data_IF_783286751723
#
_entry.id   IF_783286751723
#
_cell.length_a   1.000
_cell.length_b   1.000
_cell.length_c   1.000
_cell.angle_alpha   90.00
_cell.angle_beta   90.00
_cell.angle_gamma   90.00
#
_symmetry.space_group_name_H-M   'P 1'
#
loop_
_entity.id
_entity.type
_entity.pdbx_description
1 polymer ?
#
# COMPACT_ATOMS: atom_id res chain seq x y z
N UNK A 1 -10.74 20.02 -6.56
CA UNK A 1 -10.90 19.03 -7.51
C UNK A 1 -12.18 19.50 -8.26
N UNK A 2 -12.08 18.84 -9.59
CA UNK A 2 -12.38 19.47 -10.64
C UNK A 2 -13.77 18.90 -11.22
N UNK A 3 -14.45 19.53 -11.41
CA UNK A 3 -16.38 19.21 -10.99
C UNK A 3 -16.69 18.02 -12.34
N UNK A 4 -17.13 16.77 -11.90
CA UNK A 4 -17.44 15.88 -12.55
C UNK A 4 -16.31 14.79 -12.97
N UNK A 5 -15.27 15.17 -12.45
CA UNK A 5 -13.91 14.19 -12.25
C UNK A 5 -14.15 13.07 -11.79
N UNK A 6 -15.39 12.51 -10.93
CA UNK A 6 -15.28 11.78 -9.91
C UNK A 6 -15.68 10.32 -10.68
N UNK A 7 -14.38 9.12 -10.42
CA UNK A 7 -14.85 7.66 -10.76
C UNK A 7 -14.66 7.20 -9.54
N UNK A 8 -14.99 5.72 -9.52
CA UNK A 8 -15.15 5.00 -8.78
C UNK A 8 -15.13 3.30 -8.98
N UNK A 9 -14.54 2.79 -8.14
CA UNK A 9 -14.44 1.46 -8.36
C UNK A 9 -14.66 0.69 -6.61
N UNK A 10 -14.77 -0.59 -6.81
CA UNK A 10 -15.39 -1.28 -5.19
C UNK A 10 -14.79 -0.37 -4.12
N UNK A 11 -13.49 -0.31 -4.28
CA UNK A 11 -12.70 -0.34 -3.37
C UNK A 11 -11.87 0.91 -3.33
N UNK A 12 -12.56 1.91 -4.27
CA UNK A 12 -11.51 2.89 -4.88
C UNK A 12 -12.06 4.04 -5.33
N UNK A 13 -11.56 5.60 -5.31
CA UNK A 13 -12.07 6.48 -5.86
C UNK A 13 -10.88 7.28 -6.46
N UNK A 14 -11.91 7.61 -7.77
CA UNK A 14 -10.75 8.48 -8.71
C UNK A 14 -10.83 9.84 -8.73
N UNK A 15 -9.91 10.64 -8.52
CA UNK A 15 -10.26 12.57 -8.92
C UNK A 15 -9.50 13.12 -9.21
N UNK A 16 -9.91 14.29 -10.40
CA UNK A 16 -8.70 15.12 -11.17
C UNK A 16 -9.22 15.75 -10.01
N UNK A 17 -7.71 16.85 -9.93
CA UNK A 17 -6.83 17.56 -8.84
C UNK A 17 -6.62 18.81 -9.69
N UNK A 18 -6.94 19.94 -9.82
CA UNK A 18 -5.97 21.15 -10.39
C UNK A 18 -5.13 22.05 -9.56
N UNK A 19 -3.62 22.18 -9.90
CA UNK A 19 -3.20 22.75 -9.02
C UNK A 19 -2.52 24.10 -9.75
N UNK A 20 -3.82 25.15 -9.21
CA UNK A 20 -3.23 26.30 -9.45
C UNK A 20 -2.55 27.35 -10.23
N UNK A 21 -1.30 27.22 -8.37
CA UNK A 21 -0.06 27.37 -8.75
C UNK A 21 0.93 27.31 -10.07
N UNK A 22 0.53 25.66 -10.20
CA UNK A 22 1.31 24.93 -11.28
C UNK A 22 0.95 24.98 -12.92
N UNK A 23 -0.50 25.50 -13.03
CA UNK A 23 -1.04 25.63 -13.87
C UNK A 23 -1.12 23.72 -14.50
N UNK A 24 -1.29 23.07 -13.99
CA UNK A 24 -1.55 21.41 -14.06
C UNK A 24 -2.40 21.07 -13.13
N UNK A 25 -2.82 19.85 -14.07
CA UNK A 25 -4.13 18.75 -13.46
C UNK A 25 -3.23 17.48 -13.29
N UNK A 26 -3.35 16.78 -11.68
CA UNK A 26 -3.00 15.56 -11.58
C UNK A 26 -4.49 14.57 -11.68
N UNK A 27 -4.07 13.32 -12.21
CA UNK A 27 -5.38 12.30 -11.40
C UNK A 27 -4.58 11.80 -10.03
N UNK A 28 -5.60 11.58 -9.31
CA UNK A 28 -5.68 10.95 -7.99
C UNK A 28 -6.61 9.47 -7.62
N UNK A 29 -5.67 8.67 -7.42
CA UNK A 29 -6.88 7.47 -6.71
C UNK A 29 -6.45 7.11 -5.26
N UNK A 30 -7.22 6.56 -4.98
CA UNK A 30 -7.28 6.28 -3.50
C UNK A 30 -7.71 5.33 -3.26
N UNK A 31 -7.31 4.27 -2.67
CA UNK A 31 -7.70 2.75 -2.70
C UNK A 31 -8.08 2.63 -0.79
N UNK A 32 -8.98 1.66 -0.66
CA UNK A 32 -8.53 0.66 0.39
C UNK A 32 -9.30 -0.46 0.30
N UNK A 33 -8.50 -1.63 -0.34
CA UNK A 33 -8.33 -3.06 -0.93
C UNK A 33 -8.87 -3.94 0.58
N UNK A 34 -9.69 -4.60 0.07
CA UNK A 34 -10.10 -5.83 1.18
C UNK A 34 -9.47 -5.91 2.18
N UNK A 35 -9.69 -5.87 3.25
CA UNK A 35 -9.09 -6.23 4.99
C UNK A 35 -8.91 -7.34 5.16
N UNK A 36 -9.44 -8.90 4.17
CA UNK A 36 -9.81 -9.89 5.10
C UNK A 36 -8.92 -10.86 4.28
N UNK A 37 -8.92 -12.14 5.16
CA UNK A 37 -8.37 -12.78 5.21
C UNK A 37 -6.62 -12.28 4.83
N UNK A 38 -5.97 -11.65 5.69
CA UNK A 38 -4.57 -11.38 5.24
C UNK A 38 -3.49 -11.80 5.17
N UNK A 39 -3.09 -11.83 4.36
CA UNK A 39 -2.15 -13.16 4.05
C UNK A 39 -0.78 -13.36 4.76
N UNK A 40 -0.03 -12.33 5.44
CA UNK A 40 0.91 -12.46 6.54
C UNK A 40 0.15 -13.57 7.98
N UNK A 41 -0.64 -13.28 7.87
CA UNK A 41 -1.34 -13.90 8.80
C UNK A 41 -1.23 -15.68 8.76
N UNK A 42 -1.18 -16.33 7.59
CA UNK A 42 -1.29 -17.67 6.64
C UNK A 42 0.17 -17.66 6.82
N UNK A 43 1.60 -17.10 6.61
CA UNK A 43 2.34 -16.78 6.82
C UNK A 43 3.06 -17.29 7.76
N UNK A 44 2.98 -16.60 9.19
CA UNK A 44 3.39 -17.11 10.61
C UNK A 44 2.57 -18.35 11.35
N UNK A 45 1.51 -18.91 9.68
CA UNK A 45 1.10 -19.88 10.83
C UNK A 45 1.94 -21.23 10.42
N UNK A 46 2.44 -21.80 11.50
CA UNK A 46 3.02 -22.87 11.09
C UNK A 46 2.60 -24.29 10.72
N UNK A 47 1.03 -24.04 10.04
CA UNK A 47 0.66 -25.65 9.24
C UNK A 47 0.66 -25.06 7.81
N UNK A 48 0.99 -23.72 7.67
CA UNK A 48 1.26 -22.84 6.21
C UNK A 48 2.43 -23.79 5.67
N UNK A 49 2.55 -24.23 4.63
CA UNK A 49 3.61 -25.04 3.79
C UNK A 49 3.63 -24.49 1.84
N UNK A 50 2.50 -24.37 1.81
CA UNK A 50 2.68 -23.96 0.47
C UNK A 50 1.88 -22.56 0.29
N UNK A 51 3.05 -21.68 -1.23
CA UNK A 51 2.77 -20.37 -1.59
C UNK A 51 0.94 -20.12 -1.80
N UNK A 52 0.33 -21.28 -2.41
CA UNK A 52 -1.03 -20.89 -2.78
C UNK A 52 -1.67 -21.11 -1.34
N UNK A 53 -1.78 -21.49 0.04
CA UNK A 53 -2.21 -21.15 1.05
C UNK A 53 -2.27 -19.47 1.37
N UNK A 54 -1.57 -18.82 1.06
CA UNK A 54 -1.00 -17.53 1.24
C UNK A 54 -1.65 -16.92 0.15
N UNK A 55 -1.82 -17.09 -0.83
CA UNK A 55 -2.27 -16.73 -2.23
C UNK A 55 -3.92 -16.88 -2.07
N UNK A 56 -4.49 -17.74 -1.25
CA UNK A 56 -5.61 -18.00 -1.04
C UNK A 56 -6.50 -17.35 -0.12
N UNK A 57 -5.61 -15.86 0.37
CA UNK A 57 -5.81 -15.20 1.06
C UNK A 57 -6.74 -13.48 0.14
N UNK A 58 -5.37 -13.56 -1.06
CA UNK A 58 -5.43 -12.68 -1.86
C UNK A 58 -6.45 -12.58 -2.55
N UNK A 59 -7.43 -14.20 -2.91
CA UNK A 59 -8.11 -13.90 -4.14
C UNK A 59 -9.56 -14.61 -3.27
N UNK A 60 -9.49 -14.13 -1.76
CA UNK A 60 -10.79 -15.03 -0.95
C UNK A 60 -11.99 -14.77 -1.44
N UNK A 61 -12.68 -15.16 -1.70
CA UNK A 61 -14.19 -15.28 -2.12
C UNK A 61 -14.64 -14.81 -3.44
N UNK A 62 -13.68 -14.93 -4.19
CA UNK A 62 -13.65 -13.86 -5.37
C UNK A 62 -13.45 -12.55 -5.26
N UNK A 63 -13.69 -12.00 -4.14
CA UNK A 63 -13.69 -10.38 -4.08
C UNK A 63 -12.27 -9.98 -3.57
N UNK A 64 -11.29 -10.66 -3.11
CA UNK A 64 -10.03 -10.72 -2.52
C UNK A 64 -9.51 -9.19 -3.08
N UNK A 65 -8.53 -8.52 -2.61
CA UNK A 65 -7.03 -7.49 -3.02
C UNK A 65 -7.24 -8.04 -4.37
N UNK A 66 -6.62 -9.21 -4.68
CA UNK A 66 -6.54 -9.54 -6.07
C UNK A 66 -7.70 -9.08 -7.21
N UNK A 67 -8.80 -9.28 -6.73
CA UNK A 67 -9.88 -8.24 -7.72
C UNK A 67 -9.98 -7.42 -7.50
N UNK A 68 -10.04 -6.94 -6.49
CA UNK A 68 -10.11 -4.58 -6.49
C UNK A 68 -8.77 -4.24 -7.42
N UNK A 69 -7.47 -5.19 -6.84
CA UNK A 69 -6.82 -4.49 -7.88
C UNK A 69 -6.79 -4.45 -9.17
N UNK A 70 -7.55 -5.70 -9.66
CA UNK A 70 -7.91 -5.65 -11.28
C UNK A 70 -9.15 -5.06 -11.54
N UNK A 71 -10.28 -4.88 -11.10
CA UNK A 71 -11.25 -3.77 -11.26
C UNK A 71 -10.25 -2.45 -11.45
N UNK A 72 -10.17 -2.14 -10.43
CA UNK A 72 -8.72 -0.38 -10.65
C UNK A 72 -8.16 -1.00 -12.31
N UNK A 73 -7.44 -1.94 -12.52
CA UNK A 73 -7.05 -1.96 -13.92
C UNK A 73 -7.63 -2.13 -14.89
N UNK A 74 -9.32 -2.23 -14.58
CA UNK A 74 -10.03 -2.31 -16.28
C UNK A 74 -10.73 -0.77 -16.01
N UNK A 75 -11.02 -0.31 -15.05
CA UNK A 75 -11.44 1.06 -15.27
C UNK A 75 -11.31 1.85 -15.97
N UNK A 76 -12.12 1.97 -16.97
CA UNK A 76 -12.26 3.36 -18.45
C UNK A 76 -11.60 4.58 -18.08
N UNK A 77 -11.77 4.93 -16.41
CA UNK A 77 -10.81 6.11 -16.52
C UNK A 77 -9.75 6.35 -15.80
N UNK A 78 -9.32 5.28 -15.13
CA UNK A 78 -7.67 4.50 -14.62
C UNK A 78 -7.34 4.55 -16.02
N UNK A 79 -7.71 4.06 -16.78
CA UNK A 79 -7.22 3.48 -18.19
C UNK A 79 -6.68 4.48 -18.85
N UNK A 80 -7.69 5.66 -18.98
CA UNK A 80 -7.70 7.10 -19.51
C UNK A 80 -6.19 7.68 -19.01
N UNK A 81 -6.44 7.49 -17.28
CA UNK A 81 -5.01 8.42 -16.60
C UNK A 81 -3.66 7.92 -16.95
N UNK A 82 -3.99 6.59 -17.21
CA UNK A 82 -3.18 5.76 -16.95
C UNK A 82 -1.94 6.26 -18.80
N UNK A 83 -3.02 6.65 -19.87
CA UNK A 83 -2.97 6.66 -21.39
C UNK A 83 -2.06 8.06 -21.34
N UNK A 84 -2.80 9.17 -20.40
CA UNK A 84 -2.50 10.33 -20.28
C UNK A 84 -1.58 11.15 -19.72
N UNK A 85 -0.69 9.76 -18.79
CA UNK A 85 -0.07 10.09 -17.30
C UNK A 85 1.48 11.15 -17.62
N UNK A 86 1.53 10.81 -19.02
CA UNK A 86 3.07 12.25 -19.80
C UNK A 86 2.66 13.36 -19.47
N UNK A 87 1.43 13.98 -19.28
CA UNK A 87 0.74 15.47 -19.87
C UNK A 87 0.13 15.49 -18.09
N UNK A 88 -0.77 14.36 -17.63
CA UNK A 88 -1.65 14.72 -16.36
C UNK A 88 -1.07 13.65 -15.44
N UNK A 89 0.16 13.86 -14.31
CA UNK A 89 0.30 12.80 -13.45
C UNK A 89 -0.47 12.41 -13.04
N UNK A 90 -0.46 10.78 -12.60
CA UNK A 90 -1.05 9.91 -12.32
C UNK A 90 -0.86 9.30 -10.67
N UNK A 91 -1.33 9.53 -9.81
CA UNK A 91 -0.85 8.93 -8.51
C UNK A 91 -1.77 7.84 -7.83
N UNK A 92 -1.36 6.80 -7.17
CA UNK A 92 -2.35 6.20 -6.66
C UNK A 92 -2.17 5.56 -4.72
N UNK A 93 -2.83 6.03 -4.33
CA UNK A 93 -2.11 5.92 -3.04
C UNK A 93 -3.77 5.12 -1.72
N UNK A 94 -2.89 5.19 -0.89
CA UNK A 94 -4.09 4.61 0.46
C UNK A 94 -3.47 2.91 0.72
N UNK A 95 -4.35 2.46 1.40
CA UNK A 95 -3.97 1.39 2.02
C UNK A 95 -4.56 0.15 1.26
N UNK A 96 -3.67 -1.18 0.83
CA UNK A 96 -3.70 -1.85 0.01
C UNK A 96 -4.32 -3.03 0.82
N UNK A 97 -3.93 -3.13 2.38
CA UNK A 97 -4.14 -4.26 2.63
C UNK A 97 -3.14 -5.58 2.07
N UNK A 98 -2.51 -5.23 1.72
CA UNK A 98 -1.61 -6.14 1.14
C UNK A 98 0.00 -5.70 0.94
N UNK A 99 0.90 -6.49 1.59
CA UNK A 99 2.18 -5.96 1.83
C UNK A 99 3.06 -5.83 0.07
N UNK A 100 4.40 -5.34 0.12
CA UNK A 100 4.67 -5.07 -0.95
C UNK A 100 5.48 -6.10 -1.72
N UNK A 101 5.03 -6.36 -3.33
CA UNK A 101 6.23 -7.34 -3.51
C UNK A 101 7.66 -7.41 -3.45
N UNK A 102 7.96 -6.08 -3.00
CA UNK A 102 9.47 -5.67 -3.17
C UNK A 102 9.78 -5.78 -1.80
N UNK A 103 8.93 -6.02 -1.10
CA UNK A 103 9.75 -6.10 1.07
C UNK A 103 9.75 -7.52 1.25
N UNK A 104 8.85 -8.55 0.65
CA UNK A 104 8.63 -9.69 0.89
C UNK A 104 9.92 -10.70 0.38
N UNK A 105 11.11 -10.73 0.42
CA UNK A 105 12.28 -10.77 -0.13
C UNK A 105 12.94 -12.13 0.52
N UNK A 106 14.34 -12.97 -0.60
CA UNK A 106 14.72 -13.49 0.36
C UNK A 106 15.47 -13.21 1.57
N UNK A 107 15.67 -11.64 1.09
CA UNK A 107 16.70 -10.94 2.29
C UNK A 107 16.06 -10.47 3.73
N UNK A 108 14.54 -10.56 3.83
CA UNK A 108 13.47 -10.20 4.48
C UNK A 108 13.13 -11.15 5.01
N UNK A 109 13.25 -12.45 4.41
CA UNK A 109 12.13 -13.23 4.70
C UNK A 109 12.04 -14.16 6.23
N UNK A 110 12.98 -14.19 6.83
CA UNK A 110 13.23 -14.45 8.61
C UNK A 110 12.31 -13.65 9.23
N UNK A 111 12.06 -12.16 8.88
CA UNK A 111 11.40 -11.31 9.11
C UNK A 111 9.93 -11.80 9.02
N UNK A 112 9.37 -12.49 7.69
CA UNK A 112 8.00 -12.91 7.22
C UNK A 112 7.77 -14.50 7.54
N UNK A 113 7.98 -14.90 8.38
CA UNK A 113 7.75 -16.36 8.66
C UNK A 113 8.67 -17.31 8.07
N UNK A 114 9.78 -17.39 7.26
CA UNK A 114 10.38 -17.56 6.20
C UNK A 114 9.87 -17.82 4.96
N UNK A 115 9.18 -16.80 4.42
CA UNK A 115 8.70 -16.93 3.20
C UNK A 115 9.02 -15.87 2.34
N UNK A 116 9.21 -15.68 1.26
CA UNK A 116 9.06 -14.62 0.37
C UNK A 116 7.81 -14.61 -0.10
N UNK A 117 7.14 -13.94 -0.47
CA UNK A 117 6.28 -13.53 -1.40
C UNK A 117 5.90 -12.87 -2.43
N UNK A 118 5.33 -12.56 -4.05
CA UNK A 118 4.94 -11.67 -4.49
C UNK A 118 3.62 -11.33 -4.44
N UNK A 119 3.06 -10.16 -3.78
CA UNK A 119 2.03 -9.77 -3.47
C UNK A 119 1.20 -9.20 -4.80
N UNK A 120 0.16 -9.88 -5.04
CA UNK A 120 -0.19 -9.74 -6.07
C UNK A 120 -0.91 -7.90 -6.54
N UNK A 121 -1.40 -7.61 -5.49
CA UNK A 121 -1.71 -5.98 -5.62
C UNK A 121 -0.74 -5.45 -6.27
N UNK A 122 0.37 -5.19 -5.31
CA UNK A 122 1.58 -3.62 -5.64
C UNK A 122 2.01 -4.66 -6.92
N UNK A 123 2.37 -5.77 -7.19
CA UNK A 123 2.92 -6.40 -8.38
C UNK A 123 2.20 -6.34 -9.54
N UNK A 124 1.15 -6.30 -9.64
CA UNK A 124 0.57 -5.71 -11.06
C UNK A 124 0.29 -4.64 -10.98
N UNK A 125 0.10 -3.78 -10.23
CA UNK A 125 -0.37 -1.91 -9.95
C UNK A 125 1.49 -1.66 -10.91
N UNK A 126 2.41 -2.19 -10.17
CA UNK A 126 3.75 -1.90 -11.14
C UNK A 126 4.12 -2.32 -12.28
N UNK A 127 3.37 -3.87 -12.45
CA UNK A 127 3.54 -4.34 -14.30
C UNK A 127 3.22 -4.02 -15.08
N UNK A 128 1.69 -3.56 -14.78
CA UNK A 128 0.50 -3.52 -15.68
C UNK A 128 0.31 -2.22 -16.15
N UNK A 129 0.01 -1.06 -14.71
CA UNK A 129 -0.24 -0.11 -15.14
C UNK A 129 1.19 1.28 -15.12
N UNK A 130 2.48 0.12 -14.89
CA UNK A 130 3.57 1.15 -15.07
C UNK A 130 3.40 1.75 -14.28
N UNK A 131 3.14 1.62 -12.81
CA UNK A 131 3.52 3.02 -11.43
C UNK A 131 4.74 2.60 -10.51
N UNK A 132 5.34 3.17 -10.31
CA UNK A 132 6.33 3.48 -9.70
C UNK A 132 6.01 3.63 -8.08
N UNK A 133 6.77 2.49 -6.77
CA UNK A 133 6.50 2.69 -5.93
C UNK A 133 7.28 4.10 -5.12
N UNK A 134 6.66 5.11 -4.63
CA UNK A 134 7.69 6.33 -4.36
C UNK A 134 8.50 6.45 -3.34
N UNK A 135 7.80 5.47 -2.40
CA UNK A 135 8.78 5.13 -1.10
C UNK A 135 10.22 4.25 -1.08
N UNK A 136 9.87 3.18 -2.13
CA UNK A 136 11.01 1.75 -2.56
C UNK A 136 11.91 2.42 -3.67
N UNK A 137 11.41 3.29 -4.41
CA UNK A 137 12.19 4.07 -5.19
C UNK A 137 13.54 5.41 -4.58
N UNK A 138 13.08 5.57 -3.62
CA UNK A 138 13.85 6.60 -3.03
C UNK A 138 14.50 5.71 -1.72
N UNK A 139 13.99 4.84 -1.33
CA UNK A 139 14.84 3.82 -0.45
C UNK A 139 14.76 2.51 -0.58
N UNK A 140 15.63 2.10 -1.18
CA UNK A 140 15.98 0.29 -2.25
C UNK A 140 16.43 -0.45 -1.51
N UNK A 141 16.87 -0.03 -0.12
CA UNK A 141 17.14 -1.42 0.95
C UNK A 141 16.33 -1.15 1.42
N UNK A 142 15.66 -2.69 2.06
CA UNK A 142 14.69 -2.39 2.58
C UNK A 142 15.23 -3.06 3.90
N UNK A 143 15.78 -3.54 4.30
CA UNK A 143 16.53 -3.95 5.30
C UNK A 143 16.81 -2.62 6.44
N UNK A 144 17.40 -1.32 5.62
CA UNK A 144 17.54 -0.22 6.53
C UNK A 144 16.54 0.97 6.93
N UNK A 145 15.59 0.83 5.46
CA UNK A 145 14.37 1.18 5.52
C UNK A 145 12.78 0.37 5.20
N UNK A 146 12.34 -0.50 6.36
CA UNK A 146 11.62 -1.26 6.35
C UNK A 146 10.31 -0.42 5.81
N UNK A 147 10.38 0.58 6.25
CA UNK A 147 8.70 1.71 5.93
C UNK A 147 7.47 1.31 6.52
N UNK A 148 7.61 0.47 7.37
CA UNK A 148 6.46 -0.05 8.17
C UNK A 148 5.39 0.56 8.48
N UNK A 149 3.96 0.42 7.73
CA UNK A 149 2.92 1.47 8.12
C UNK A 149 2.14 0.51 9.24
N UNK A 150 1.73 -0.80 9.14
CA UNK A 150 1.37 -1.34 9.91
C UNK A 150 1.32 -2.64 10.73
N UNK A 151 1.12 -3.07 11.85
CA UNK A 151 0.23 -2.61 12.94
C UNK A 151 1.02 -1.99 13.84
N UNK A 152 1.26 -0.84 14.03
CA UNK A 152 2.21 -0.13 14.84
C UNK A 152 2.20 -0.03 16.29
N UNK A 153 0.75 0.08 17.03
CA UNK A 153 0.20 -0.35 17.83
C UNK A 153 0.51 -1.66 18.53
N UNK A 154 -0.21 -2.58 17.75
CA UNK A 154 -0.40 -4.07 18.06
C UNK A 154 1.41 -4.78 17.94
N UNK A 155 1.56 -6.16 18.76
CA UNK A 155 2.77 -6.40 18.66
C UNK A 155 2.10 -7.96 18.86
N UNK A 156 1.24 -8.39 18.79
CA UNK A 156 0.75 -9.45 18.81
C UNK A 156 -0.78 -10.02 18.40
N UNK A 157 -1.21 -11.02 17.39
CA UNK A 157 -2.15 -11.42 16.69
C UNK A 157 -3.17 -11.47 17.33
N UNK A 158 -4.48 -10.85 17.81
CA UNK A 158 -5.64 -11.14 18.75
C UNK A 158 -6.54 -12.12 17.47
N UNK A 159 -6.10 -11.98 15.94
CA UNK A 159 -7.57 -12.26 14.88
C UNK A 159 -7.31 -13.87 14.87
N UNK A 160 -7.96 -14.70 15.75
CA UNK A 160 -8.35 -16.10 15.41
C UNK A 160 -6.61 -16.56 16.09
N UNK A 161 -5.90 -15.77 16.50
CA UNK A 161 -4.40 -16.70 17.01
C UNK A 161 -4.13 -16.50 18.34
N UNK A 162 -5.15 -16.41 19.16
CA UNK A 162 -5.12 -16.08 20.64
C UNK A 162 -4.46 -15.48 21.23
N UNK A 163 -3.74 -14.79 20.66
CA UNK A 163 -2.04 -13.83 20.97
C UNK A 163 -1.19 -14.83 20.40
N UNK A 164 -0.94 -15.26 20.18
CA UNK A 164 0.06 -16.87 19.69
C UNK A 164 1.17 -16.39 18.98
N UNK A 165 0.95 -15.50 17.91
CA UNK A 165 1.82 -15.05 16.73
C UNK A 165 2.31 -13.44 16.94
N UNK A 166 3.04 -13.52 16.32
CA UNK A 166 3.54 -11.66 16.39
C UNK A 166 2.63 -11.32 15.07
N UNK A 167 2.29 -10.04 15.34
CA UNK A 167 1.83 -9.27 14.74
C UNK A 167 2.48 -8.79 13.51
N UNK A 168 1.95 -9.04 12.42
CA UNK A 168 2.82 -8.36 11.10
C UNK A 168 2.86 -7.09 11.28
N UNK A 169 4.34 -7.00 10.88
CA UNK A 169 4.88 -5.41 10.77
C UNK A 169 5.19 -5.28 9.49
N UNK A 170 4.35 -4.91 8.74
CA UNK A 170 4.56 -4.59 6.99
C UNK A 170 4.18 -3.11 6.42
N UNK A 171 4.95 -2.55 5.48
CA UNK A 171 4.28 -1.11 4.56
C UNK A 171 3.24 -1.96 4.21
N UNK A 172 1.81 -1.50 3.97
CA UNK A 172 0.37 -1.68 3.44
C UNK A 172 -0.24 -0.63 3.16
N UNK A 173 0.69 0.85 2.85
CA UNK A 173 0.03 2.04 2.76
C UNK A 173 0.89 2.23 1.52
N UNK A 174 0.65 3.16 0.53
CA UNK A 174 1.30 3.00 -0.39
C UNK A 174 1.30 4.89 -0.81
N UNK A 175 1.96 5.20 -1.85
CA UNK A 175 2.06 6.33 -2.76
C UNK A 175 2.73 5.91 -4.02
N UNK A 176 1.91 4.99 -4.72
CA UNK A 176 2.45 4.94 -6.24
C UNK A 176 2.53 6.08 -7.50
N UNK A 177 2.68 6.59 -8.50
CA UNK A 177 2.79 7.52 -8.98
C UNK A 177 3.24 7.06 -10.73
N UNK A 178 3.27 8.24 -11.55
CA UNK A 178 3.08 7.94 -13.27
C UNK A 178 3.26 8.81 -13.49
N UNK A 179 4.39 9.38 -14.07
CA UNK A 179 4.40 10.71 -14.59
C UNK A 179 5.72 10.99 -15.36
N UNK A 180 6.28 11.10 -16.19
CA UNK A 180 7.95 11.89 -16.36
C UNK A 180 7.74 13.32 -15.52
N UNK A 181 6.51 14.07 -15.24
CA UNK A 181 7.13 15.43 -14.69
C UNK A 181 6.83 15.04 -13.16
N UNK A 182 6.95 14.18 -12.43
CA UNK A 182 6.92 13.91 -11.30
C UNK A 182 8.30 13.20 -10.87
N UNK A 183 9.33 13.56 -10.07
CA UNK A 183 10.47 13.09 -9.37
C UNK A 183 10.14 12.84 -7.78
N UNK A 184 10.01 12.11 -6.93
CA UNK A 184 10.21 12.18 -5.60
C UNK A 184 11.43 12.67 -5.52
N UNK A 185 11.55 13.36 -4.20
CA UNK A 185 12.40 13.97 -3.61
C UNK A 185 12.47 13.79 -2.26
N UNK A 186 11.46 13.31 -1.65
CA UNK A 186 11.42 12.74 -0.05
C UNK A 186 10.00 11.99 -0.15
N UNK A 187 10.17 10.92 0.75
CA UNK A 187 9.37 9.90 0.96
C UNK A 187 9.67 9.00 2.49
N UNK A 188 8.61 9.18 3.61
CA UNK A 188 8.48 8.75 4.95
C UNK A 188 7.92 8.39 5.60
N UNK A 189 7.50 7.06 6.57
CA UNK A 189 6.55 6.86 7.49
C UNK A 189 6.47 8.20 8.69
N UNK A 190 5.06 8.37 8.64
CA UNK A 190 4.84 9.57 10.06
C UNK A 190 3.60 9.09 10.87
N UNK A 191 4.29 9.01 12.31
CA UNK A 191 3.63 8.82 13.31
C UNK A 191 3.18 9.58 14.28
N UNK A 192 2.95 10.91 13.76
CA UNK A 192 3.12 11.62 14.84
C UNK A 192 4.59 12.30 15.46
N UNK A 193 4.37 13.52 16.60
CA UNK A 193 5.42 13.77 16.79
C UNK A 193 6.47 13.16 18.21
N UNK A 194 5.39 12.13 18.91
CA UNK A 194 5.75 12.12 20.38
C UNK A 194 6.24 9.78 19.94
N UNK A 195 6.59 9.41 20.63
CA UNK A 195 7.01 8.14 20.51
C UNK A 195 5.62 7.49 20.80
N UNK A 196 5.57 6.42 19.70
CA UNK A 196 4.78 5.22 20.19
C UNK A 196 4.62 4.47 20.75
N UNK A 197 3.29 4.20 21.37
CA UNK A 197 3.30 3.38 22.74
C UNK A 197 2.13 2.09 21.99
N UNK A 198 2.72 0.85 22.40
CA UNK A 198 1.87 -0.34 21.74
C UNK A 198 0.73 -0.25 22.88
N UNK A 199 -0.36 -1.42 23.12
CA UNK A 199 -1.37 -1.36 23.42
C UNK A 199 -0.71 -2.16 25.04
N UNK A 200 -1.25 -2.08 25.83
CA UNK A 200 -2.62 -1.08 26.17
C UNK A 200 -2.33 0.21 26.33
N UNK A 201 -1.26 1.14 26.21
CA UNK A 201 -0.77 2.22 26.66
C UNK A 201 -1.03 3.65 25.34
N UNK A 202 -1.28 2.69 24.69
CA UNK A 202 -1.71 3.52 22.59
C UNK A 202 -2.52 4.83 23.21
N UNK A 203 -3.48 4.82 23.76
CA UNK A 203 -4.04 6.03 24.20
C UNK A 203 -3.31 7.13 24.73
N UNK A 204 -1.84 7.01 24.82
CA UNK A 204 -0.72 7.93 25.25
C UNK A 204 -0.35 8.90 24.27
N UNK A 205 -0.52 7.95 22.87
CA UNK A 205 0.11 8.32 21.47
C UNK A 205 -1.07 9.70 20.97
N UNK A 206 0.38 10.63 20.45
CA UNK A 206 -0.17 11.84 19.85
C UNK A 206 -0.96 11.74 18.39
N UNK A 207 -0.70 10.41 17.87
CA UNK A 207 -0.72 9.88 16.33
C UNK A 207 -2.28 8.66 16.62
N UNK A 208 -3.43 9.36 15.93
CA UNK A 208 -4.31 8.85 16.48
C UNK A 208 -5.03 7.25 15.25
N UNK A 209 -3.79 6.71 15.26
CA UNK A 209 -4.13 5.50 13.84
C UNK A 209 -2.87 4.49 14.23
N UNK A 210 -3.18 2.93 14.07
CA UNK A 210 -2.69 2.00 13.92
C UNK A 210 -1.98 1.73 13.20
N UNK A 211 -2.26 2.23 11.92
CA UNK A 211 -1.07 3.22 10.47
C UNK A 211 -0.75 3.98 10.75
N UNK A 212 0.94 4.06 10.48
CA UNK A 212 1.62 5.14 10.02
C UNK A 212 1.22 6.05 8.63
N UNK A 213 1.01 6.77 8.47
CA UNK A 213 0.70 7.82 7.09
C UNK A 213 1.94 7.87 6.23
N UNK A 214 1.89 7.62 4.72
CA UNK A 214 3.18 7.75 3.98
C UNK A 214 2.90 9.29 3.36
N UNK A 215 4.16 9.52 3.32
CA UNK A 215 4.36 11.03 3.03
C UNK A 215 5.67 10.66 2.31
N UNK A 216 5.09 11.35 0.67
CA UNK A 216 6.01 11.62 -0.11
C UNK A 216 6.00 13.43 -0.94
N UNK A 217 6.63 13.77 -0.94
CA UNK A 217 7.20 15.43 -1.48
C UNK A 217 7.91 14.34 -2.99
N UNK A 218 7.07 15.24 -4.14
CA UNK A 218 7.35 15.40 -5.48
C UNK A 218 7.79 16.87 -5.80
N UNK A 219 9.08 17.05 -6.89
CA UNK A 219 9.06 17.92 -7.50
C UNK A 219 8.28 17.65 -9.25
N UNK A 220 7.26 18.54 -9.02
CA UNK A 220 6.73 19.07 -10.35
C UNK A 220 7.24 19.84 -11.49
N UNK A 221 7.35 19.03 -12.60
CA UNK A 221 7.73 20.01 -13.68
C UNK A 221 6.56 20.52 -15.09
#
# INVERSE_FOLDING_TARGET
>A
VINESLSQVSHGVGVKIRIASANRTIHLWNLHLDYQSYGPYAAFNKMVNKVTQIMAGEMADGEGRFQNIRELLLDDHFQEAVGNSSIEPLIVCGDFNSPSHLDWTNETSFLHGNWKFQWPATQILENEAKMKDSFRELHPNVLENPGITWSTVEKMSSGGWSWTIPEPQDRIDYIYYRSPLLTPVESYTYQGNDTVYAKPFHWKNDYPSDHFAVVTTFRLM
#
